data_IF_060384444766
#
_entry.id   IF_060384444766
#
_cell.length_a   1.000
_cell.length_b   1.000
_cell.length_c   1.000
_cell.angle_alpha   90.00
_cell.angle_beta   90.00
_cell.angle_gamma   90.00
#
_symmetry.space_group_name_H-M   'P 1'
#
loop_
_entity.id
_entity.type
_entity.pdbx_description
1 polymer ?
#
# COMPACT_ATOMS: atom_id res chain seq x y z
N UNK A 1 -31.01 49.97 19.26
CA UNK A 1 -31.30 49.56 18.30
C UNK A 1 -29.20 49.36 17.33
N UNK A 2 -28.86 48.40 18.59
CA UNK A 2 -27.57 48.32 18.07
C UNK A 2 -27.37 47.00 17.04
N UNK A 3 -26.99 47.56 15.61
CA UNK A 3 -26.92 46.81 14.74
C UNK A 3 -25.39 45.73 14.88
N UNK A 4 -26.00 44.50 14.84
CA UNK A 4 -24.93 43.27 14.93
C UNK A 4 -23.85 43.21 13.52
N UNK A 5 -23.02 44.01 13.59
CA UNK A 5 -21.97 43.65 11.92
C UNK A 5 -21.32 42.34 12.00
N UNK A 6 -22.07 41.21 11.51
CA UNK A 6 -21.08 39.96 11.73
C UNK A 6 -20.19 40.30 10.56
N UNK A 7 -19.13 40.72 10.71
CA UNK A 7 -17.49 40.43 9.70
C UNK A 7 -17.58 38.82 9.47
N UNK A 8 -18.38 38.88 8.24
CA UNK A 8 -17.59 37.49 7.28
C UNK A 8 -16.26 37.66 7.28
N UNK A 9 -15.85 36.52 7.71
CA UNK A 9 -14.12 36.43 7.83
C UNK A 9 -14.22 36.16 6.05
N UNK A 10 -13.69 37.27 5.52
CA UNK A 10 -12.99 36.80 4.19
C UNK A 10 -11.95 35.82 3.85
N UNK A 11 -12.77 34.97 3.17
CA UNK A 11 -11.52 33.44 2.78
C UNK A 11 -10.35 33.82 2.05
N UNK A 12 -9.88 33.52 3.17
CA UNK A 12 -8.50 33.91 1.99
C UNK A 12 -8.15 33.36 1.01
N UNK A 13 -7.90 33.88 -0.25
CA UNK A 13 -7.71 33.59 -1.74
C UNK A 13 -6.75 32.64 -1.77
N UNK A 14 -6.45 31.50 -2.02
CA UNK A 14 -5.57 31.06 -2.62
C UNK A 14 -4.54 31.39 -3.39
N UNK A 15 -5.01 32.07 -4.86
CA UNK A 15 -4.71 32.49 -6.02
C UNK A 15 -4.63 31.64 -7.04
N UNK A 16 -3.48 31.65 -8.04
CA UNK A 16 -3.37 30.31 -8.89
C UNK A 16 -2.48 29.29 -8.36
N UNK A 17 -3.07 28.09 -8.27
CA UNK A 17 -2.63 27.04 -7.66
C UNK A 17 -2.61 25.84 -8.68
N UNK A 18 -1.30 25.45 -9.01
CA UNK A 18 -1.02 24.29 -9.98
C UNK A 18 -0.57 23.13 -9.05
N UNK A 19 -0.87 21.92 -8.96
CA UNK A 19 -0.39 21.19 -7.85
C UNK A 19 -0.17 19.72 -9.43
N UNK A 20 0.88 19.15 -8.47
CA UNK A 20 1.37 17.66 -9.67
C UNK A 20 0.70 16.63 -8.23
N UNK A 21 0.28 15.53 -9.15
CA UNK A 21 -0.58 14.26 -8.50
C UNK A 21 0.20 12.95 -8.91
N UNK A 22 0.94 12.17 -7.98
CA UNK A 22 0.97 10.84 -8.85
C UNK A 22 0.06 9.84 -8.12
N UNK A 23 -0.47 8.75 -8.73
CA UNK A 23 -0.90 7.18 -8.21
C UNK A 23 -1.01 6.72 -9.58
N UNK A 24 -1.62 5.37 -9.13
CA UNK A 24 -0.91 4.42 -10.30
C UNK A 24 -1.99 4.03 -11.37
N UNK A 25 -1.90 3.31 -11.98
CA UNK A 25 -2.59 3.53 -13.59
C UNK A 25 -3.98 3.35 -13.37
N UNK A 26 -4.11 1.69 -12.16
CA UNK A 26 -5.75 1.61 -12.18
C UNK A 26 -6.60 2.63 -11.29
N UNK A 27 -5.96 3.24 -10.75
CA UNK A 27 -6.23 4.35 -9.81
C UNK A 27 -6.91 6.22 -10.67
N UNK A 28 -5.97 5.97 -12.21
CA UNK A 28 -6.40 7.46 -12.90
C UNK A 28 -7.74 7.61 -12.87
N UNK A 29 -8.27 7.13 -13.22
CA UNK A 29 -9.75 7.48 -13.79
C UNK A 29 -10.45 8.20 -12.05
N UNK A 30 -10.47 7.41 -11.15
CA UNK A 30 -11.06 7.90 -9.93
C UNK A 30 -10.22 8.73 -9.47
N UNK A 31 -8.61 9.35 -9.28
CA UNK A 31 -8.23 10.47 -9.16
C UNK A 31 -8.30 11.50 -9.72
N UNK A 32 -8.89 11.35 -11.14
CA UNK A 32 -9.50 12.60 -11.90
C UNK A 32 -10.69 13.19 -11.33
N UNK A 33 -11.70 11.90 -11.28
CA UNK A 33 -12.68 12.38 -10.35
C UNK A 33 -12.58 13.24 -9.16
N UNK A 34 -12.06 12.59 -8.26
CA UNK A 34 -12.00 13.31 -7.04
C UNK A 34 -10.79 14.64 -6.84
N UNK A 35 -10.11 14.45 -7.90
CA UNK A 35 -9.48 16.23 -8.49
C UNK A 35 -10.55 16.78 -8.76
N UNK A 36 -11.55 16.53 -9.52
CA UNK A 36 -12.33 17.50 -10.31
C UNK A 36 -13.34 18.16 -9.56
N UNK A 37 -13.88 16.95 -8.74
CA UNK A 37 -14.80 17.38 -7.41
C UNK A 37 -13.56 18.13 -6.65
N UNK A 38 -12.74 17.74 -6.17
CA UNK A 38 -11.92 18.86 -4.90
C UNK A 38 -12.13 20.57 -5.60
N UNK A 39 -11.71 20.76 -7.10
CA UNK A 39 -11.39 21.92 -7.96
C UNK A 39 -12.78 22.40 -8.01
N UNK A 40 -13.94 21.94 -8.24
CA UNK A 40 -15.39 22.44 -7.94
C UNK A 40 -15.69 22.83 -6.75
N UNK A 41 -15.33 22.19 -5.44
CA UNK A 41 -15.90 22.63 -4.61
C UNK A 41 -15.13 23.68 -3.52
N UNK A 42 -13.67 23.76 -4.20
CA UNK A 42 -12.92 24.83 -3.53
C UNK A 42 -12.71 26.01 -4.45
N UNK A 43 -13.83 26.26 -5.79
CA UNK A 43 -14.03 27.49 -6.79
C UNK A 43 -13.60 28.86 -6.43
N UNK A 44 -14.55 28.94 -5.12
CA UNK A 44 -14.46 30.10 -4.33
C UNK A 44 -13.60 30.47 -3.73
N UNK A 45 -12.50 29.84 -3.64
CA UNK A 45 -11.03 29.77 -2.97
C UNK A 45 -9.90 30.19 -3.82
N UNK A 46 -9.82 29.85 -4.98
CA UNK A 46 -8.74 29.82 -6.01
C UNK A 46 -8.89 29.17 -7.06
N UNK A 47 -8.26 29.70 -8.16
CA UNK A 47 -7.96 28.41 -9.49
C UNK A 47 -7.41 27.39 -9.10
N UNK A 48 -7.73 26.52 -9.35
CA UNK A 48 -6.56 25.37 -8.39
C UNK A 48 -6.49 24.51 -9.96
N UNK A 49 -5.45 23.78 -10.39
CA UNK A 49 -5.14 22.89 -11.55
C UNK A 49 -4.46 22.06 -10.93
N UNK A 50 -4.73 20.48 -10.95
CA UNK A 50 -4.09 19.19 -10.83
C UNK A 50 -4.03 18.01 -11.90
N UNK A 51 -2.61 18.43 -12.26
CA UNK A 51 -1.91 17.59 -12.95
C UNK A 51 -2.01 16.03 -12.59
N UNK A 52 -2.02 14.68 -12.99
CA UNK A 52 -2.31 13.62 -12.53
C UNK A 52 -0.99 12.68 -13.38
N UNK A 53 -0.37 12.18 -12.77
CA UNK A 53 1.07 11.60 -13.62
C UNK A 53 0.85 9.98 -12.69
N UNK A 54 1.30 9.15 -13.89
CA UNK A 54 1.16 7.35 -13.21
C UNK A 54 2.45 7.31 -12.42
N UNK A 55 2.09 6.39 -11.08
CA UNK A 55 3.51 6.54 -10.25
C UNK A 55 2.39 5.31 -9.32
N UNK A 56 4.02 3.84 -9.54
CA UNK A 56 2.80 3.19 -8.62
C UNK A 56 3.41 3.01 -6.77
N UNK A 57 2.66 3.10 -6.52
CA UNK A 57 2.69 3.17 -4.70
C UNK A 57 4.14 2.46 -4.37
N UNK A 58 4.48 1.28 -4.82
CA UNK A 58 5.64 0.55 -4.63
C UNK A 58 6.78 1.04 -5.26
N UNK A 59 7.03 1.78 -6.14
CA UNK A 59 8.06 2.57 -6.97
C UNK A 59 7.75 3.82 -6.95
N UNK A 60 6.97 4.36 -6.27
CA UNK A 60 7.14 6.54 -5.78
C UNK A 60 8.21 6.40 -5.19
N UNK A 61 8.82 5.51 -3.89
CA UNK A 61 9.74 6.05 -2.96
C UNK A 61 10.95 6.37 -4.13
N UNK A 62 11.36 5.32 -4.60
CA UNK A 62 12.87 5.51 -5.36
C UNK A 62 12.69 6.53 -6.34
N UNK A 63 11.90 6.61 -7.00
CA UNK A 63 11.37 7.93 -8.01
C UNK A 63 12.14 9.31 -7.28
N UNK A 64 10.82 9.16 -6.17
CA UNK A 64 10.97 10.65 -5.22
C UNK A 64 12.45 10.92 -4.93
N UNK A 65 12.84 9.97 -4.07
CA UNK A 65 14.45 10.17 -3.60
C UNK A 65 15.24 10.43 -5.01
N UNK A 66 15.24 9.63 -6.01
CA UNK A 66 16.22 9.64 -7.27
C UNK A 66 16.27 10.88 -7.61
N UNK A 67 14.97 11.70 -7.47
CA UNK A 67 14.64 13.13 -8.26
C UNK A 67 13.72 14.05 -7.33
N UNK A 68 13.89 14.89 -5.89
CA UNK A 68 12.93 15.17 -5.34
C UNK A 68 12.21 16.58 -5.96
N UNK A 69 13.25 17.36 -6.66
CA UNK A 69 12.99 18.46 -7.42
C UNK A 69 11.60 18.01 -8.33
N UNK A 70 12.05 17.32 -9.10
CA UNK A 70 10.98 17.03 -10.30
C UNK A 70 9.63 15.84 -9.48
N UNK A 71 9.53 15.82 -8.64
CA UNK A 71 8.79 14.88 -7.54
C UNK A 71 7.45 15.75 -7.48
N UNK A 72 5.91 14.79 -7.92
CA UNK A 72 4.94 15.33 -7.55
C UNK A 72 4.30 15.90 -5.63
N UNK A 73 4.21 16.86 -6.01
CA UNK A 73 3.57 17.68 -4.67
C UNK A 73 2.57 17.05 -3.83
N UNK A 74 2.00 15.93 -4.48
CA UNK A 74 1.50 14.45 -3.47
C UNK A 74 1.19 13.16 -4.16
N UNK A 75 1.63 12.42 -3.93
CA UNK A 75 1.52 10.85 -4.08
C UNK A 75 1.42 9.59 -3.05
N UNK A 76 1.37 8.27 -3.51
CA UNK A 76 0.51 7.68 -3.13
C UNK A 76 2.40 6.91 -2.90
N UNK A 77 2.17 5.82 -1.48
CA UNK A 77 3.43 4.96 -1.23
C UNK A 77 3.01 4.37 -0.13
N UNK A 78 3.66 2.86 -0.39
CA UNK A 78 3.41 1.90 0.79
C UNK A 78 3.95 2.12 1.93
N UNK A 79 2.91 1.96 2.90
CA UNK A 79 3.65 1.98 4.49
C UNK A 79 4.97 2.08 4.73
N UNK A 80 5.18 0.70 4.01
CA UNK A 80 7.00 0.30 4.57
C UNK A 80 8.18 1.25 4.14
N UNK A 81 7.49 1.79 2.90
CA UNK A 81 8.78 3.31 2.87
C UNK A 81 8.70 4.99 3.44
N UNK A 82 7.31 4.63 4.39
CA UNK A 82 7.72 5.80 5.54
C UNK A 82 9.17 6.45 5.86
N UNK A 83 9.59 5.28 6.59
CA UNK A 83 10.83 5.82 7.07
C UNK A 83 11.67 6.70 6.41
N UNK A 84 11.94 6.02 5.11
CA UNK A 84 13.03 6.52 4.45
C UNK A 84 12.95 7.66 3.90
N UNK A 85 11.35 7.99 3.44
CA UNK A 85 10.53 8.89 2.88
C UNK A 85 10.87 10.29 3.77
N UNK A 86 10.41 10.08 4.84
CA UNK A 86 10.55 10.91 6.55
C UNK A 86 12.23 11.13 6.76
N UNK A 87 12.91 10.68 6.83
CA UNK A 87 14.29 10.54 7.05
C UNK A 87 15.16 11.36 5.48
N UNK A 88 14.68 11.30 4.35
CA UNK A 88 15.53 12.45 3.41
C UNK A 88 14.62 13.54 3.22
N UNK A 89 13.88 13.62 3.83
CA UNK A 89 12.68 15.07 4.16
C UNK A 89 12.01 15.09 3.18
N UNK A 90 11.63 14.30 2.37
CA UNK A 90 10.49 14.19 1.05
C UNK A 90 9.19 14.16 2.03
N UNK A 91 9.11 13.89 3.12
CA UNK A 91 7.38 14.40 3.23
C UNK A 91 7.17 15.28 4.61
N UNK A 92 6.38 16.05 4.32
CA UNK A 92 6.23 17.02 5.23
C UNK A 92 4.80 16.69 6.50
N UNK A 93 5.53 17.25 7.75
CA UNK A 93 4.60 16.74 8.84
C UNK A 93 2.72 16.96 8.27
N UNK A 94 1.98 16.22 8.68
CA UNK A 94 0.35 16.71 8.79
C UNK A 94 0.15 18.20 10.24
N UNK A 95 -0.21 18.83 9.54
CA UNK A 95 -0.15 20.27 10.29
C UNK A 95 -1.86 20.31 10.54
N UNK A 96 -2.30 20.58 9.65
CA UNK A 96 -3.77 20.68 9.49
C UNK A 96 -4.46 19.75 10.15
N UNK A 97 -5.24 20.20 10.82
CA UNK A 97 -6.46 19.13 11.62
C UNK A 97 -5.77 17.48 11.40
N UNK A 98 -4.41 17.04 12.36
CA UNK A 98 -3.85 15.54 12.24
C UNK A 98 -4.85 14.87 12.95
N UNK A 99 -5.34 15.69 14.17
CA UNK A 99 -6.24 15.01 15.25
C UNK A 99 -7.43 13.94 14.53
N UNK A 100 -8.11 15.22 13.26
CA UNK A 100 -9.25 14.60 12.81
C UNK A 100 -9.10 13.75 11.98
N UNK A 101 -8.08 13.59 10.94
CA UNK A 101 -7.56 13.06 10.14
C UNK A 101 -7.17 11.35 10.87
N UNK A 102 -6.85 11.60 11.93
CA UNK A 102 -6.41 9.85 12.87
C UNK A 102 -7.57 9.60 13.57
N UNK A 103 -9.06 10.76 14.07
CA UNK A 103 -10.31 10.47 14.20
C UNK A 103 -10.55 9.31 13.27
N UNK A 104 -10.60 9.82 12.68
CA UNK A 104 -11.63 9.33 11.18
C UNK A 104 -10.59 7.94 10.36
N UNK A 105 -9.32 7.53 10.60
CA UNK A 105 -8.81 6.34 10.10
C UNK A 105 -8.90 5.01 11.48
N UNK A 106 -8.29 4.03 10.96
CA UNK A 106 -8.34 2.81 11.64
C UNK A 106 -6.91 3.05 12.50
N UNK A 107 -6.79 2.51 13.35
CA UNK A 107 -5.91 2.95 14.31
C UNK A 107 -4.69 2.60 13.61
N UNK A 108 -4.09 1.36 13.12
CA UNK A 108 -3.18 0.26 12.21
C UNK A 108 -3.01 1.55 11.30
N UNK A 109 -3.89 2.35 10.17
CA UNK A 109 -3.37 2.77 9.08
C UNK A 109 -2.55 4.11 9.45
N UNK A 110 -3.16 5.06 10.57
CA UNK A 110 -2.84 5.81 11.38
C UNK A 110 -1.27 5.90 11.90
N UNK A 111 -1.46 4.81 12.35
CA UNK A 111 0.45 4.13 13.26
C UNK A 111 1.20 4.23 11.88
N UNK A 112 0.52 3.69 10.65
CA UNK A 112 1.75 2.98 9.49
C UNK A 112 2.05 4.36 8.94
N UNK A 113 1.47 5.55 9.14
CA UNK A 113 1.00 6.92 8.68
C UNK A 113 2.37 7.77 9.84
N UNK A 114 2.33 7.37 10.91
CA UNK A 114 2.90 8.34 11.67
C UNK A 114 4.48 7.50 12.38
N UNK A 115 5.36 9.28 12.19
CA UNK A 115 6.62 8.36 12.66
C UNK A 115 7.38 9.50 13.77
N UNK A 116 7.98 9.16 14.85
CA UNK A 116 8.13 10.20 16.13
C UNK A 116 7.28 10.77 16.67
N UNK A 117 5.99 9.83 16.77
CA UNK A 117 4.67 10.74 17.27
C UNK A 117 3.86 11.59 16.45
N UNK A 118 4.50 12.34 14.96
CA UNK A 118 4.15 13.24 14.08
C UNK A 118 3.27 12.18 12.66
N UNK A 119 1.96 12.73 12.15
CA UNK A 119 1.56 12.32 10.89
C UNK A 119 2.00 12.22 9.86
N UNK A 120 3.05 12.15 8.88
CA UNK A 120 3.37 12.16 7.93
C UNK A 120 2.48 12.26 6.43
N UNK A 121 1.62 10.81 6.56
CA UNK A 121 0.62 10.62 5.11
C UNK A 121 -0.54 10.53 5.74
N UNK A 122 -1.31 10.63 4.75
CA UNK A 122 -3.00 10.69 5.07
C UNK A 122 -3.21 8.91 4.71
N UNK A 123 -3.97 8.16 5.44
CA UNK A 123 -4.09 6.93 5.14
C UNK A 123 -5.09 6.84 4.17
N UNK A 124 -4.83 6.12 3.10
CA UNK A 124 -5.69 5.84 1.84
C UNK A 124 -6.26 4.85 1.76
N UNK A 125 -5.44 3.65 2.34
CA UNK A 125 -6.44 2.03 2.31
C UNK A 125 -6.13 1.51 3.30
N UNK A 126 -6.67 0.43 3.89
CA UNK A 126 -5.87 -0.43 5.32
C UNK A 126 -6.07 -1.88 5.01
N UNK A 127 -6.46 -2.25 3.79
CA UNK A 127 -7.04 -3.48 3.33
C UNK A 127 -6.20 -4.49 2.61
N UNK A 128 -4.90 -3.99 2.22
CA UNK A 128 -3.99 -5.10 1.52
C UNK A 128 -3.50 -5.75 2.58
N UNK A 129 -3.27 -7.12 2.17
CA UNK A 129 -3.73 -8.21 2.76
C UNK A 129 -3.32 -9.61 2.09
N UNK A 130 -3.33 -10.96 2.27
CA UNK A 130 -3.17 -12.02 1.32
C UNK A 130 -4.65 -12.53 1.69
N UNK A 131 -4.84 -12.83 0.44
CA UNK A 131 -6.46 -13.93 0.24
C UNK A 131 -6.22 -15.03 -0.79
N UNK A 132 -7.10 -15.83 -1.18
CA UNK A 132 -7.18 -16.95 -1.57
C UNK A 132 -7.87 -17.19 -3.16
N UNK A 133 -8.03 -17.01 -4.10
CA UNK A 133 -9.18 -17.28 -4.81
C UNK A 133 -8.80 -19.14 -5.16
N UNK A 134 -9.75 -19.87 -5.20
CA UNK A 134 -10.17 -20.95 -5.06
C UNK A 134 -11.82 -21.50 -5.92
N UNK A 135 -11.28 -21.86 -7.21
CA UNK A 135 -12.61 -23.09 -7.33
C UNK A 135 -13.48 -23.97 -6.76
N UNK A 136 -14.69 -23.89 -6.04
CA UNK A 136 -15.05 -24.27 -5.50
C UNK A 136 -15.80 -25.64 -6.05
N UNK A 137 -15.64 -25.73 -7.31
CA UNK A 137 -15.94 -27.00 -8.13
C UNK A 137 -15.20 -27.88 -7.87
N UNK A 138 -13.61 -27.90 -7.83
CA UNK A 138 -12.77 -28.59 -7.32
C UNK A 138 -12.35 -28.88 -5.67
N UNK A 139 -12.40 -27.78 -5.29
CA UNK A 139 -11.70 -27.19 -4.00
C UNK A 139 -12.96 -27.06 -2.55
N UNK A 140 -12.95 -28.06 -1.38
CA UNK A 140 -14.19 -27.52 -0.63
C UNK A 140 -13.11 -26.58 0.24
N UNK A 141 -14.06 -26.01 1.21
CA UNK A 141 -13.23 -25.07 2.40
C UNK A 141 -12.46 -25.91 2.62
N UNK A 142 -12.63 -26.88 3.37
CA UNK A 142 -11.45 -27.87 4.21
C UNK A 142 -10.37 -28.14 3.40
N UNK A 143 -10.14 -28.44 2.14
CA UNK A 143 -9.03 -28.72 1.13
C UNK A 143 -8.06 -27.96 0.97
N UNK A 144 -8.53 -26.17 1.02
CA UNK A 144 -7.66 -24.81 1.40
C UNK A 144 -7.18 -24.65 2.29
N UNK A 145 -7.35 -25.10 3.31
CA UNK A 145 -6.32 -25.49 4.53
C UNK A 145 -5.22 -26.08 4.46
N UNK A 146 -4.91 -26.81 3.29
CA UNK A 146 -3.30 -27.14 3.27
C UNK A 146 -3.20 -27.19 1.59
N UNK A 147 -2.02 -26.58 1.49
CA UNK A 147 -1.28 -26.61 0.38
C UNK A 147 -0.71 -27.61 -0.57
N UNK A 148 -0.25 -28.56 0.32
CA UNK A 148 -0.39 -30.11 -0.05
C UNK A 148 -1.85 -30.64 -0.82
N UNK A 149 -2.56 -30.46 -0.18
CA UNK A 149 -4.03 -31.07 -0.68
C UNK A 149 -4.45 -29.66 -2.13
N UNK A 150 -4.28 -28.74 -1.65
CA UNK A 150 -4.62 -27.89 -3.42
C UNK A 150 -4.18 -28.13 -4.37
N UNK A 151 -2.90 -28.50 -4.17
CA UNK A 151 -1.57 -29.11 -5.35
C UNK A 151 -1.91 -30.40 -5.53
N UNK A 152 -2.56 -31.31 -4.93
CA UNK A 152 -3.08 -32.70 -5.25
C UNK A 152 -4.46 -32.33 -6.05
N UNK A 153 -5.01 -31.60 -5.39
CA UNK A 153 -6.86 -31.80 -6.36
C UNK A 153 -6.92 -31.06 -7.13
N UNK A 154 -6.03 -29.77 -7.29
CA UNK A 154 -5.70 -28.87 -8.40
C UNK A 154 -5.13 -29.95 -9.83
N UNK A 155 -4.40 -30.72 -9.57
CA UNK A 155 -3.17 -31.10 -10.62
C UNK A 155 -4.74 -32.66 -11.14
N UNK A 156 -5.14 -33.45 -9.79
CA UNK A 156 -6.28 -34.03 -10.52
C UNK A 156 -7.19 -33.76 -11.18
N UNK A 157 -7.71 -31.81 -10.66
CA UNK A 157 -8.79 -31.28 -12.15
C UNK A 157 -8.20 -31.31 -13.01
N UNK A 158 -6.97 -31.41 -13.71
CA UNK A 158 -6.23 -30.16 -14.47
C UNK A 158 -6.05 -29.05 -14.31
N UNK A 159 -5.65 -28.54 -12.90
CA UNK A 159 -5.51 -27.23 -12.76
C UNK A 159 -4.06 -27.19 -11.80
N UNK A 160 -3.53 -26.24 -11.49
CA UNK A 160 -3.06 -25.52 -10.79
C UNK A 160 -2.97 -25.19 -9.75
N UNK A 161 -2.34 -24.97 -8.80
CA UNK A 161 -2.04 -24.09 -7.57
C UNK A 161 -1.09 -22.76 -7.94
N UNK A 162 -1.34 -21.84 -7.94
CA UNK A 162 -0.61 -20.57 -8.43
C UNK A 162 -0.28 -19.80 -7.03
N UNK A 163 0.73 -18.93 -7.49
CA UNK A 163 1.00 -18.37 -6.28
C UNK A 163 2.91 -17.65 -7.16
N UNK A 164 3.05 -16.36 -6.98
CA UNK A 164 4.57 -15.56 -7.25
C UNK A 164 5.60 -16.37 -5.83
N UNK A 165 6.24 -16.94 -6.20
CA UNK A 165 7.46 -17.23 -5.24
C UNK A 165 8.93 -16.76 -5.58
N UNK A 166 8.90 -15.89 -6.41
CA UNK A 166 10.09 -14.84 -6.82
C UNK A 166 10.12 -13.55 -6.14
N UNK A 167 8.46 -13.14 -5.24
CA UNK A 167 8.32 -11.92 -4.83
C UNK A 167 8.40 -12.12 -3.22
N UNK A 168 9.20 -11.36 -2.18
CA UNK A 168 9.26 -11.14 -1.07
C UNK A 168 8.05 -11.41 -0.51
N UNK A 169 7.15 -10.49 -0.91
CA UNK A 169 5.42 -9.95 -0.54
C UNK A 169 4.93 -11.32 0.01
N UNK A 170 4.68 -12.34 -0.86
CA UNK A 170 3.85 -13.54 -0.87
C UNK A 170 4.97 -14.49 -0.10
N UNK A 171 6.16 -15.12 -0.07
CA UNK A 171 7.02 -16.01 0.51
C UNK A 171 7.32 -15.23 1.98
N UNK A 172 7.00 -13.97 2.10
CA UNK A 172 6.94 -13.52 3.91
C UNK A 172 5.91 -14.13 4.49
N UNK A 173 4.91 -14.56 4.01
CA UNK A 173 3.52 -14.98 4.26
C UNK A 173 3.98 -16.57 5.18
N UNK A 174 5.32 -17.59 4.61
CA UNK A 174 5.41 -18.95 4.76
C UNK A 174 6.71 -18.59 6.06
N UNK A 175 7.44 -17.84 6.08
CA UNK A 175 8.28 -17.22 7.14
C UNK A 175 7.30 -17.02 8.38
N UNK A 176 6.50 -15.63 8.25
CA UNK A 176 5.62 -15.62 9.42
C UNK A 176 4.63 -16.76 9.96
N UNK A 177 4.23 -16.89 9.27
CA UNK A 177 3.87 -18.32 9.93
C UNK A 177 4.14 -19.60 10.77
N UNK A 178 6.01 -19.78 10.55
CA UNK A 178 6.55 -20.37 11.09
C UNK A 178 7.16 -19.28 12.37
N UNK A 179 6.61 -18.51 12.61
CA UNK A 179 7.29 -17.24 13.71
C UNK A 179 9.00 -16.45 13.30
N UNK A 180 9.39 -16.53 11.99
CA UNK A 180 10.01 -15.50 11.60
C UNK A 180 9.41 -14.50 11.23
N UNK A 181 10.43 -13.37 11.34
CA UNK A 181 9.96 -11.80 11.17
C UNK A 181 11.22 -11.21 9.75
N UNK A 182 10.32 -9.91 9.33
CA UNK A 182 11.52 -9.27 8.67
C UNK A 182 10.65 -7.94 9.04
N UNK A 183 10.97 -7.42 9.75
CA UNK A 183 10.51 -5.83 10.41
C UNK A 183 11.54 -4.80 10.90
N UNK A 184 11.02 -3.96 10.88
CA UNK A 184 11.85 -2.27 11.29
C UNK A 184 12.20 -3.14 12.85
N UNK A 185 13.59 -2.17 13.17
CA UNK A 185 14.02 -2.47 14.36
C UNK A 185 13.49 -1.29 15.16
N UNK A 186 13.80 -1.53 16.40
CA UNK A 186 13.32 -0.56 17.21
C UNK A 186 14.30 1.67 17.26
N UNK A 187 15.20 0.91 16.30
CA UNK A 187 15.76 2.12 16.21
C UNK A 187 15.24 2.83 14.48
N UNK A 188 14.00 2.51 14.25
CA UNK A 188 13.07 3.08 13.04
C UNK A 188 14.29 2.91 12.21
N UNK A 189 15.23 2.85 11.79
CA UNK A 189 16.22 2.97 10.65
C UNK A 189 16.60 1.62 10.26
N UNK A 190 16.93 0.37 10.77
CA UNK A 190 17.43 -0.78 10.41
C UNK A 190 16.56 -1.54 10.04
N UNK A 191 16.44 -2.98 9.52
CA UNK A 191 15.73 -3.82 9.46
C UNK A 191 15.97 -5.18 10.25
N UNK A 192 15.33 -5.77 11.05
CA UNK A 192 15.54 -7.06 11.79
C UNK A 192 14.92 -8.51 10.69
N UNK A 193 15.86 -9.04 10.26
CA UNK A 193 15.40 -10.33 9.65
C UNK A 193 16.06 -11.37 9.82
N UNK A 194 15.29 -12.60 10.72
CA UNK A 194 16.03 -13.39 11.34
C UNK A 194 15.50 -14.96 10.35
N UNK A 195 15.22 -14.47 9.16
CA UNK A 195 14.88 -15.75 8.36
C UNK A 195 16.22 -17.21 8.22
N UNK A 196 17.58 -16.36 8.56
CA UNK A 196 18.43 -17.69 8.92
C UNK A 196 18.61 -18.19 10.10
N UNK A 197 17.55 -17.96 10.92
CA UNK A 197 17.80 -18.74 12.25
C UNK A 197 16.65 -20.01 11.75
N UNK A 198 16.36 -21.21 12.93
CA UNK A 198 15.89 -22.08 12.74
C UNK A 198 14.52 -21.81 12.93
N UNK A 199 13.13 -22.31 12.50
CA UNK A 199 13.17 -23.00 11.53
C UNK A 199 13.22 -22.72 9.77
N UNK A 200 14.07 -20.98 9.59
CA UNK A 200 14.06 -20.40 8.21
C UNK A 200 14.60 -21.49 6.99
N UNK A 201 15.71 -22.65 7.53
CA UNK A 201 15.80 -23.53 6.61
C UNK A 201 14.66 -24.54 5.89
N UNK A 202 14.24 -25.20 7.18
CA UNK A 202 13.14 -25.61 6.87
C UNK A 202 11.51 -24.96 5.77
N UNK A 203 11.74 -23.98 6.04
CA UNK A 203 10.19 -23.50 5.55
C UNK A 203 11.15 -22.97 3.90
N UNK A 204 12.49 -22.62 4.08
CA UNK A 204 12.84 -22.62 2.34
C UNK A 204 12.74 -23.53 1.76
N UNK A 205 12.89 -24.79 2.53
CA UNK A 205 12.75 -26.19 1.82
C UNK A 205 11.41 -26.76 1.71
N UNK A 206 10.57 -25.97 2.50
CA UNK A 206 8.93 -26.22 2.31
C UNK A 206 8.73 -24.94 0.62
N UNK A 207 9.23 -24.06 0.71
CA UNK A 207 8.91 -23.43 -0.56
C UNK A 207 9.37 -23.84 -1.54
N UNK A 208 11.03 -24.55 -1.69
CA UNK A 208 10.94 -25.32 -3.13
C UNK A 208 10.70 -26.23 -3.23
N UNK A 209 10.04 -27.41 -2.59
CA UNK A 209 9.53 -28.45 -2.73
C UNK A 209 7.85 -28.11 -3.24
N UNK A 210 7.23 -27.04 -2.86
CA UNK A 210 6.04 -26.47 -3.50
C UNK A 210 6.41 -26.20 -4.83
N UNK A 211 7.64 -25.17 -5.38
CA UNK A 211 8.25 -24.52 -6.50
C UNK A 211 8.31 -25.89 -7.18
N UNK A 212 8.92 -26.86 -6.89
CA UNK A 212 9.06 -28.07 -7.73
C UNK A 212 7.59 -29.49 -8.33
N UNK A 213 6.60 -29.38 -7.78
CA UNK A 213 5.22 -29.84 -7.42
C UNK A 213 4.92 -29.79 -8.96
N UNK A 214 4.32 -30.77 -9.64
CA UNK A 214 4.10 -30.54 -10.85
C UNK A 214 2.73 -30.08 -10.64
N UNK A 215 1.40 -30.11 -9.74
CA UNK A 215 0.58 -29.32 -9.34
C UNK A 215 0.22 -27.54 -9.07
N UNK A 216 1.91 -27.18 -8.84
CA UNK A 216 2.05 -25.94 -8.81
C UNK A 216 2.56 -25.27 -10.18
N UNK A 217 1.94 -23.47 -10.47
CA UNK A 217 2.62 -22.97 -11.62
C UNK A 217 3.10 -21.35 -10.38
N UNK A 218 4.52 -21.30 -10.74
CA UNK A 218 4.73 -19.40 -10.36
C UNK A 218 4.03 -19.02 -11.74
N UNK A 219 3.61 -17.45 -11.10
CA UNK A 219 2.80 -16.38 -11.97
C UNK A 219 2.81 -15.37 -11.17
N UNK A 220 2.82 -14.37 -11.55
CA UNK A 220 2.30 -12.62 -11.50
C UNK A 220 1.08 -12.83 -11.32
N UNK A 221 0.58 -11.61 -10.37
CA UNK A 221 -0.75 -11.77 -10.08
C UNK A 221 -1.74 -11.35 -11.17
N UNK A 222 -1.19 -10.73 -12.47
CA UNK A 222 -2.08 -11.16 -13.51
C UNK A 222 -2.21 -12.05 -14.60
N UNK A 223 -1.82 -13.31 -13.69
CA UNK A 223 -1.43 -14.08 -14.46
C UNK A 223 -2.57 -14.95 -13.71
N UNK A 224 -2.21 -14.85 -12.61
CA UNK A 224 -3.22 -15.39 -11.42
C UNK A 224 -4.72 -15.07 -11.66
N UNK A 225 -4.88 -13.68 -11.72
CA UNK A 225 -6.52 -13.42 -12.05
C UNK A 225 -6.89 -13.73 -13.46
N UNK A 226 -6.00 -14.33 -14.53
CA UNK A 226 -6.22 -14.41 -15.68
C UNK A 226 -6.76 -15.97 -15.98
N UNK A 227 -6.34 -16.74 -14.68
CA UNK A 227 -6.40 -18.08 -14.82
C UNK A 227 -7.61 -19.31 -14.39
#
# INVERSE_FOLDING_TARGET
>A
AAASSTAASAVESWGDVKLTMWGAEEDQTMLREMADAFIEQNADKGNVTIEIGVQSESSAKDTVLADPESAADVFAFADDQLNELVNAGALQEVLLNPDDVKSRNLPGSVDAATMNDKLYAYPMTADNGYFLYYDASVLSAEDVQSVDTMMEKAAAAGKKFMMSVNDAWYIYSFYAGAGLVATLADDGINTVCNWNEAPGADVTQAILDIAANPGFKSGADADIVSA
#
